data_IF_192294966866
#
_entry.id   IF_192294966866
#
_cell.length_a   1.000
_cell.length_b   1.000
_cell.length_c   1.000
_cell.angle_alpha   90.00
_cell.angle_beta   90.00
_cell.angle_gamma   90.00
#
_symmetry.space_group_name_H-M   'P 1'
#
loop_
_entity.id
_entity.type
_entity.pdbx_description
1 polymer ?
#
# COMPACT_ATOMS: atom_id res chain seq x y z
N UNK A 1 -0.53 -6.84 -14.20
CA UNK A 1 -0.44 -7.08 -13.04
C UNK A 1 0.63 -5.84 -12.35
N UNK A 2 0.74 -5.89 -11.58
CA UNK A 2 1.81 -4.45 -10.72
C UNK A 2 2.32 -4.80 -10.11
N UNK A 3 2.35 -5.63 -9.49
CA UNK A 3 3.61 -6.12 -8.35
C UNK A 3 4.00 -7.32 -9.06
N UNK A 4 5.33 -7.77 -9.60
CA UNK A 4 5.87 -8.61 -10.26
C UNK A 4 7.10 -8.91 -9.39
N UNK A 5 7.53 -9.75 -9.76
CA UNK A 5 9.07 -10.25 -8.75
C UNK A 5 10.34 -9.04 -9.58
N UNK A 6 10.16 -8.60 -11.30
CA UNK A 6 11.05 -8.02 -11.40
C UNK A 6 10.43 -7.00 -12.24
N UNK A 7 10.55 -5.41 -12.21
CA UNK A 7 9.96 -4.83 -13.07
C UNK A 7 11.16 -4.46 -14.26
N UNK A 8 10.38 -3.91 -15.52
CA UNK A 8 11.26 -4.00 -16.96
C UNK A 8 12.19 -2.80 -16.63
N UNK A 9 11.83 -1.91 -16.14
CA UNK A 9 12.35 -0.69 -15.96
C UNK A 9 12.11 0.04 -15.04
N UNK A 10 13.42 0.58 -14.06
CA UNK A 10 13.35 1.26 -12.88
C UNK A 10 13.12 2.64 -13.32
N UNK A 11 11.89 3.62 -13.02
CA UNK A 11 11.84 4.81 -13.25
C UNK A 11 11.92 5.50 -11.81
N UNK A 12 11.98 4.91 -10.85
CA UNK A 12 11.70 5.73 -9.88
C UNK A 12 12.94 4.59 -8.48
N UNK A 13 14.54 5.10 -7.94
CA UNK A 13 14.73 3.62 -7.47
C UNK A 13 13.79 3.52 -5.83
N UNK A 14 14.04 1.89 -5.64
CA UNK A 14 13.24 1.79 -4.36
C UNK A 14 14.62 1.61 -3.13
N UNK A 15 14.52 0.60 -2.36
CA UNK A 15 15.11 0.28 -1.57
C UNK A 15 16.79 -0.60 -1.57
N UNK A 16 16.42 -0.81 -2.88
CA UNK A 16 17.99 -1.61 -3.29
C UNK A 16 18.40 -0.27 -4.43
N UNK A 17 19.55 0.18 -4.26
CA UNK A 17 19.67 1.01 -5.40
C UNK A 17 21.02 2.28 -4.78
N UNK A 18 21.71 2.66 -6.03
CA UNK A 18 22.78 3.38 -5.87
C UNK A 18 22.38 5.20 -5.26
N UNK A 19 21.01 6.19 -5.76
CA UNK A 19 20.70 6.80 -5.55
C UNK A 19 20.36 7.07 -4.40
N UNK A 20 20.60 6.67 -2.93
CA UNK A 20 19.31 6.59 -1.63
C UNK A 20 19.92 7.66 -1.45
N UNK A 21 19.50 8.72 -1.37
CA UNK A 21 19.02 9.52 -0.53
C UNK A 21 17.61 10.06 -0.01
N UNK A 22 17.70 8.94 1.24
CA UNK A 22 16.49 9.23 1.77
C UNK A 22 15.83 7.75 2.16
N UNK A 23 16.59 6.63 1.64
CA UNK A 23 16.28 5.19 2.57
C UNK A 23 14.94 4.57 2.22
N UNK A 24 14.56 4.76 0.88
CA UNK A 24 13.18 4.45 -0.10
C UNK A 24 12.16 4.58 0.11
N UNK A 25 11.04 4.24 -0.44
CA UNK A 25 9.86 4.10 0.19
C UNK A 25 9.43 3.96 0.91
N UNK A 26 8.52 4.66 2.03
CA UNK A 26 8.12 4.07 3.26
C UNK A 26 6.62 3.02 3.71
N UNK A 27 5.64 3.32 2.18
CA UNK A 27 4.52 2.97 2.40
C UNK A 27 4.24 2.60 0.59
N UNK A 28 3.39 1.66 1.12
CA UNK A 28 2.51 1.32 -0.20
C UNK A 28 0.66 1.19 -0.06
N UNK A 29 0.18 1.73 -0.85
CA UNK A 29 -1.10 1.66 0.25
C UNK A 29 -2.11 1.56 -1.39
N UNK A 30 -2.45 0.51 -1.71
CA UNK A 30 -3.38 -0.45 -3.12
C UNK A 30 -4.93 -0.26 -2.19
N UNK A 31 -5.78 -1.01 -3.17
CA UNK A 31 -7.18 -1.47 -2.91
C UNK A 31 -7.03 -2.26 -1.78
N UNK A 32 -6.28 -3.16 -1.73
CA UNK A 32 -6.58 -4.52 -0.63
C UNK A 32 -5.40 -4.35 0.60
N UNK A 33 -4.77 -2.87 0.45
CA UNK A 33 -4.39 -3.08 2.19
C UNK A 33 -2.98 -1.74 2.01
N UNK A 34 -2.48 -2.04 2.89
CA UNK A 34 -1.23 -1.10 3.46
C UNK A 34 0.32 -2.01 3.42
N UNK A 35 1.27 -1.66 2.87
CA UNK A 35 1.93 -2.59 2.82
C UNK A 35 3.67 -1.60 3.60
N UNK A 36 4.52 -2.05 3.83
CA UNK A 36 5.23 -1.35 4.55
C UNK A 36 6.76 -2.04 4.16
N UNK A 37 7.75 -1.39 4.53
CA UNK A 37 9.17 -2.32 4.38
C UNK A 37 9.88 -2.65 5.64
N UNK A 38 10.52 -3.85 5.82
CA UNK A 38 11.48 -4.24 6.76
C UNK A 38 12.66 -3.45 6.70
N UNK A 39 13.35 -4.58 7.32
CA UNK A 39 14.71 -3.45 7.74
C UNK A 39 16.09 -4.14 6.55
N UNK A 40 15.89 -4.82 6.10
CA UNK A 40 16.20 -5.49 4.75
C UNK A 40 15.69 -4.76 3.17
N UNK A 41 14.53 -3.70 3.11
CA UNK A 41 14.16 -3.06 2.64
C UNK A 41 12.88 -3.71 1.52
N UNK A 42 12.37 -5.20 1.75
CA UNK A 42 11.70 -5.81 1.64
C UNK A 42 9.77 -5.70 2.11
N UNK A 43 9.21 -5.72 0.92
CA UNK A 43 8.23 -5.31 1.34
C UNK A 43 6.71 -6.09 2.16
N UNK A 44 6.38 -5.82 3.31
CA UNK A 44 5.76 -6.45 3.88
C UNK A 44 3.88 -6.05 4.07
N UNK A 45 3.01 -7.21 4.01
CA UNK A 45 1.62 -6.73 4.48
C UNK A 45 1.34 -6.23 5.80
N UNK A 46 1.34 -5.03 5.98
CA UNK A 46 1.12 -4.70 7.53
C UNK A 46 -0.13 -4.24 7.37
N UNK A 47 -1.57 -3.84 6.72
CA UNK A 47 -2.62 -4.06 6.90
C UNK A 47 -3.60 -4.49 5.98
N UNK A 48 -4.84 -5.54 6.17
CA UNK A 48 -5.79 -4.86 5.25
C UNK A 48 -6.95 -4.43 5.14
N UNK A 49 -7.79 -3.63 4.25
CA UNK A 49 -8.61 -3.38 3.93
C UNK A 49 -9.92 -4.01 4.74
N UNK A 50 -11.03 -3.49 5.17
CA UNK A 50 -12.11 -4.20 5.74
C UNK A 50 -12.63 -4.72 4.86
N UNK A 51 -13.11 -6.28 4.85
CA UNK A 51 -13.38 -6.96 3.96
C UNK A 51 -12.91 -8.04 2.83
N UNK A 52 -10.89 -7.56 2.74
CA UNK A 52 -10.37 -7.84 1.71
C UNK A 52 -9.51 -9.30 2.70
N UNK A 53 -9.37 -10.45 2.16
CA UNK A 53 -8.85 -11.32 2.62
C UNK A 53 -7.41 -11.85 1.70
N UNK A 54 -6.46 -12.17 2.83
CA UNK A 54 -4.88 -12.72 2.43
C UNK A 54 -4.73 -13.31 0.93
N UNK A 55 -5.91 -14.05 0.61
CA UNK A 55 -5.64 -14.88 -0.66
C UNK A 55 -5.89 -14.08 -2.13
N UNK A 56 -6.82 -12.67 -1.50
CA UNK A 56 -6.89 -11.93 -2.54
C UNK A 56 -5.38 -10.72 -2.41
N UNK A 57 -4.61 -10.80 -1.85
CA UNK A 57 -3.26 -10.24 -1.82
C UNK A 57 -2.33 -11.29 -2.84
N UNK A 58 -2.66 -12.52 -2.29
CA UNK A 58 -1.76 -13.45 -2.96
C UNK A 58 -1.76 -13.76 -4.45
N UNK A 59 -3.00 -13.40 -4.63
CA UNK A 59 -3.39 -13.82 -6.40
C UNK A 59 -3.06 -12.59 -7.23
N UNK A 60 -2.85 -11.19 -6.67
CA UNK A 60 -2.27 -9.74 -7.07
C UNK A 60 -0.97 -9.50 -7.01
N UNK A 61 -0.36 -10.71 -6.21
CA UNK A 61 1.42 -10.27 -6.34
C UNK A 61 1.95 -11.43 -6.83
N UNK A 62 3.19 -10.94 -7.56
CA UNK A 62 3.80 -12.06 -8.56
C UNK A 62 4.75 -12.70 -7.38
N UNK A 63 4.93 -12.42 -6.29
CA UNK A 63 5.78 -13.21 -5.64
C UNK A 63 5.09 -13.38 -4.38
N UNK A 64 6.03 -14.18 -3.39
CA UNK A 64 5.91 -14.64 -2.27
C UNK A 64 5.74 -13.21 -1.06
N UNK A 65 4.25 -13.09 -0.46
CA UNK A 65 4.24 -11.45 -0.19
C UNK A 65 4.57 -11.68 1.21
N UNK A 66 5.20 -10.93 2.13
CA UNK A 66 5.67 -11.30 3.45
C UNK A 66 4.18 -10.80 3.99
N UNK A 67 4.29 -11.40 5.46
CA UNK A 67 2.74 -10.96 6.19
C UNK A 67 3.45 -10.16 7.67
N UNK A 68 3.03 -9.10 8.04
CA UNK A 68 3.88 -8.65 9.40
C UNK A 68 3.22 -9.52 10.87
N UNK A 69 3.78 -9.46 11.28
CA UNK A 69 3.57 -10.32 12.42
C UNK A 69 2.39 -9.60 12.95
N UNK A 70 2.75 -7.93 13.08
CA UNK A 70 1.33 -7.05 13.55
C UNK A 70 0.40 -6.60 12.67
N UNK A 71 -0.32 -8.09 11.84
CA UNK A 71 -1.30 -7.47 10.80
C UNK A 71 -2.29 -7.15 11.31
N UNK A 72 -2.68 -5.87 10.75
CA UNK A 72 -3.79 -5.07 11.58
C UNK A 72 -5.10 -5.17 10.29
N UNK A 73 -6.62 -4.72 10.66
CA UNK A 73 -7.09 -3.59 9.78
C UNK A 73 -7.02 -2.80 9.73
N UNK A 74 -7.24 -1.91 8.47
CA UNK A 74 -7.29 -0.40 8.32
C UNK A 74 -8.70 0.09 8.76
N UNK A 75 -8.32 1.23 9.85
CA UNK A 75 -9.52 1.75 10.61
C UNK A 75 -10.47 2.17 9.82
N UNK A 76 -11.65 2.55 9.72
CA UNK A 76 -12.53 2.91 9.07
C UNK A 76 -12.58 4.19 9.25
N UNK A 77 -12.60 5.18 8.02
CA UNK A 77 -12.82 6.59 8.63
C UNK A 77 -13.63 7.08 9.70
N UNK A 78 -13.40 8.23 10.20
CA UNK A 78 -14.63 8.91 11.14
C UNK A 78 -15.25 9.85 10.37
N UNK A 79 -16.31 9.86 11.20
CA UNK A 79 -17.48 10.88 10.52
C UNK A 79 -17.17 12.26 10.38
N UNK A 80 -16.14 12.74 10.70
CA UNK A 80 -15.65 14.31 10.76
C UNK A 80 -14.94 13.93 9.32
N UNK A 81 -13.51 13.26 9.04
CA UNK A 81 -12.91 12.69 7.85
C UNK A 81 -13.85 12.55 6.45
N UNK A 82 -14.69 11.94 6.28
CA UNK A 82 -15.91 11.38 5.65
C UNK A 82 -16.72 13.00 5.09
N UNK A 83 -16.81 13.75 6.22
CA UNK A 83 -17.56 15.11 6.04
C UNK A 83 -16.62 16.07 5.60
N UNK A 84 -14.97 16.09 6.06
CA UNK A 84 -14.40 17.06 5.31
C UNK A 84 -13.95 16.57 3.53
N UNK A 85 -13.96 15.46 3.17
CA UNK A 85 -13.55 14.57 2.15
C UNK A 85 -14.71 14.63 1.28
N UNK A 86 -15.94 14.91 1.67
CA UNK A 86 -17.74 14.68 0.54
C UNK A 86 -17.96 16.41 0.57
N UNK A 87 -17.43 17.02 1.63
CA UNK A 87 -18.03 18.63 1.55
C UNK A 87 -17.31 19.95 1.08
N UNK A 88 -15.67 19.08 1.34
CA UNK A 88 -14.63 20.70 1.25
C UNK A 88 -13.05 19.96 0.22
N UNK A 89 -13.13 18.68 0.12
CA UNK A 89 -12.31 18.04 -0.26
C UNK A 89 -11.93 17.80 -1.90
N UNK A 90 -13.13 16.61 -2.08
CA UNK A 90 -13.58 16.57 -3.09
C UNK A 90 -15.30 16.57 -3.39
N UNK A 91 -16.12 17.85 -3.17
CA UNK A 91 -17.30 17.81 -3.15
C UNK A 91 -18.17 17.20 -4.73
N UNK A 92 -17.25 17.32 -5.84
CA UNK A 92 -17.83 16.85 -7.01
C UNK A 92 -17.67 15.05 -6.96
N UNK A 93 -17.08 14.73 -5.85
CA UNK A 93 -16.16 12.85 -5.76
C UNK A 93 -15.84 12.59 -7.56
N UNK A 94 -15.03 13.55 -7.71
CA UNK A 94 -14.01 13.19 -8.79
C UNK A 94 -12.69 12.04 -8.40
N UNK A 95 -12.48 12.04 -6.99
CA UNK A 95 -11.83 10.99 -6.65
C UNK A 95 -12.12 10.00 -5.45
N UNK A 96 -13.19 10.16 -5.09
CA UNK A 96 -13.97 9.17 -3.83
C UNK A 96 -15.21 8.80 -4.82
N UNK A 97 -15.57 8.68 -6.39
CA UNK A 97 -16.41 8.16 -7.06
C UNK A 97 -16.21 6.73 -6.92
#
# INVERSE_FOLDING_TARGET
>A
RSFVDRVDFVTSPGHQGSAQRGGGPAVVVTQLGVYRFDESGEMVLAALHPGVDRASVAEHTGWEMQISPDLAETAEPTADELRLLRQELDPEGVYSR
#
